data_IF_849843118460
#
_entry.id   IF_849843118460
#
_cell.length_a   1.000
_cell.length_b   1.000
_cell.length_c   1.000
_cell.angle_alpha   90.00
_cell.angle_beta   90.00
_cell.angle_gamma   90.00
#
_symmetry.space_group_name_H-M   'P 1'
#
loop_
_entity.id
_entity.type
_entity.pdbx_description
1 polymer ?
#
# COMPACT_ATOMS: atom_id res chain seq x y z
N UNK A 1 37.71 18.25 -15.08
CA UNK A 1 36.72 18.61 -14.63
C UNK A 1 36.50 17.23 -13.86
N UNK A 2 36.93 17.71 -12.68
CA UNK A 2 36.50 16.18 -11.99
C UNK A 2 34.77 16.58 -11.24
N UNK A 3 34.14 15.39 -11.44
CA UNK A 3 33.11 15.78 -10.44
C UNK A 3 33.43 15.29 -9.42
N UNK A 4 33.04 16.23 -8.22
CA UNK A 4 32.76 15.60 -7.17
C UNK A 4 31.80 14.86 -6.37
N UNK A 5 32.31 13.87 -5.90
CA UNK A 5 31.55 12.57 -5.43
C UNK A 5 30.70 13.41 -4.22
N UNK A 6 28.90 13.34 -5.03
CA UNK A 6 28.15 14.13 -4.14
C UNK A 6 27.59 13.04 -2.55
N UNK A 7 28.40 13.36 -1.50
CA UNK A 7 28.58 12.74 0.00
C UNK A 7 27.11 12.37 0.81
N UNK A 8 26.31 11.84 0.05
CA UNK A 8 24.88 11.73 1.11
C UNK A 8 23.73 10.66 0.62
N UNK A 9 22.55 10.32 0.58
CA UNK A 9 21.51 9.45 0.86
C UNK A 9 21.38 10.26 -0.46
N UNK A 10 21.10 9.41 -2.26
CA UNK A 10 20.67 9.99 -2.78
C UNK A 10 18.93 9.96 -2.93
N UNK A 11 18.98 9.01 -2.39
CA UNK A 11 16.90 8.88 -1.84
C UNK A 11 16.29 10.17 -0.92
N UNK A 12 17.36 11.17 -0.44
CA UNK A 12 16.84 12.03 0.52
C UNK A 12 16.57 13.23 0.06
N UNK A 13 17.15 13.33 -1.26
CA UNK A 13 16.78 14.77 -2.00
C UNK A 13 15.52 14.87 -2.92
N UNK A 14 14.70 13.99 -3.09
CA UNK A 14 13.98 13.37 -3.27
C UNK A 14 12.58 14.18 -2.58
N UNK A 15 11.48 15.25 -3.59
CA UNK A 15 10.88 15.78 -2.69
C UNK A 15 9.61 15.06 -2.54
N UNK A 16 9.78 13.87 -2.82
CA UNK A 16 8.71 12.71 -2.71
C UNK A 16 9.63 11.25 -3.07
N UNK A 17 9.50 10.63 -1.92
CA UNK A 17 10.20 9.40 -2.21
C UNK A 17 9.53 8.12 -3.45
N UNK A 18 10.50 7.10 -3.44
CA UNK A 18 9.96 6.27 -4.70
C UNK A 18 9.28 5.11 -3.92
N UNK A 19 8.61 4.25 -4.73
CA UNK A 19 8.04 3.51 -3.74
C UNK A 19 9.19 2.26 -3.31
N UNK A 20 9.38 1.46 -2.03
CA UNK A 20 10.17 1.11 -1.84
C UNK A 20 9.90 -0.26 -1.76
N UNK A 21 10.30 -1.17 -2.94
CA UNK A 21 10.24 -2.58 -2.91
C UNK A 21 10.66 -3.26 -2.08
N UNK A 22 11.89 -3.18 -1.08
CA UNK A 22 12.56 -3.32 -0.17
C UNK A 22 11.29 -3.57 1.32
N UNK A 23 10.23 -3.14 1.28
CA UNK A 23 8.91 -3.12 1.95
C UNK A 23 8.00 -4.34 1.64
N UNK A 24 8.60 -5.07 0.83
CA UNK A 24 7.68 -6.09 0.33
C UNK A 24 7.63 -7.33 0.78
N UNK A 25 7.18 -7.77 1.45
CA UNK A 25 7.20 -9.38 1.75
C UNK A 25 5.84 -10.39 1.90
N UNK A 26 6.55 -11.60 1.85
CA UNK A 26 5.25 -12.67 2.04
C UNK A 26 4.53 -12.86 3.40
N UNK A 27 3.66 -12.59 4.17
CA UNK A 27 2.89 -13.01 5.17
C UNK A 27 2.19 -13.99 5.55
N UNK A 28 2.29 -14.76 6.44
CA UNK A 28 1.03 -15.61 6.85
C UNK A 28 0.19 -15.27 7.61
N UNK A 29 -1.03 -15.48 7.51
CA UNK A 29 -2.18 -14.74 8.67
C UNK A 29 -2.28 -16.06 9.27
N UNK A 30 -3.16 -15.92 10.54
CA UNK A 30 -3.46 -17.00 11.78
C UNK A 30 -4.02 -17.62 11.13
N UNK A 31 -4.82 -17.73 10.06
CA UNK A 31 -5.64 -18.26 9.65
C UNK A 31 -4.53 -19.43 8.26
N UNK A 32 -3.94 -19.25 8.14
CA UNK A 32 -2.79 -19.71 7.21
C UNK A 32 -2.55 -18.80 5.64
N UNK A 33 -3.54 -17.92 5.63
CA UNK A 33 -3.74 -18.02 4.32
C UNK A 33 -2.34 -16.53 3.86
N UNK A 34 -1.90 -17.05 2.75
CA UNK A 34 -0.72 -16.21 2.09
C UNK A 34 -1.12 -15.00 1.92
N UNK A 35 -0.44 -13.81 2.00
CA UNK A 35 -0.23 -12.60 1.44
C UNK A 35 0.56 -11.70 1.12
N UNK A 36 0.46 -11.23 0.08
CA UNK A 36 1.46 -10.44 -0.31
C UNK A 36 1.19 -9.11 0.56
N UNK A 37 2.26 -8.50 1.51
CA UNK A 37 2.39 -6.97 2.27
C UNK A 37 3.31 -6.49 1.94
N UNK A 38 3.02 -4.99 1.19
CA UNK A 38 3.21 -3.93 0.60
C UNK A 38 2.68 -2.57 1.06
N UNK A 39 3.76 -1.35 0.90
CA UNK A 39 3.22 -0.36 0.23
C UNK A 39 1.98 -0.05 -0.48
N UNK A 40 1.36 0.64 0.09
CA UNK A 40 0.04 1.15 -1.15
C UNK A 40 0.63 1.76 -2.55
N UNK A 41 -0.01 1.37 -3.53
CA UNK A 41 0.03 2.12 -4.49
C UNK A 41 -0.89 3.17 -4.78
N UNK A 42 -0.90 3.85 -5.81
CA UNK A 42 -1.96 4.83 -6.61
C UNK A 42 -3.01 3.85 -7.27
N UNK A 43 -2.31 2.64 -7.67
CA UNK A 43 -3.24 1.69 -8.57
C UNK A 43 -3.88 0.96 -7.82
N UNK A 44 -4.17 1.22 -6.59
CA UNK A 44 -4.58 0.37 -5.22
C UNK A 44 -6.06 0.52 -5.16
N UNK A 45 -6.41 2.04 -5.64
CA UNK A 45 -7.85 2.76 -5.16
C UNK A 45 -8.94 1.94 -5.84
N UNK A 46 -9.07 1.14 -6.46
CA UNK A 46 -10.52 0.24 -6.67
C UNK A 46 -9.94 -1.01 -5.74
N UNK A 47 -9.07 -1.29 -5.44
CA UNK A 47 -9.24 -2.47 -4.11
C UNK A 47 -9.29 -1.98 -3.17
N UNK A 48 -9.17 -0.65 -2.87
CA UNK A 48 -9.68 -0.56 -1.77
C UNK A 48 -10.92 0.33 -1.98
N UNK A 49 -11.69 0.67 -2.46
CA UNK A 49 -13.15 0.92 -2.71
C UNK A 49 -13.14 -0.16 -2.36
N UNK A 50 -13.07 -1.26 -3.27
CA UNK A 50 -13.75 -2.36 -2.89
C UNK A 50 -14.08 -3.12 -1.55
N UNK A 51 -12.75 -3.01 -0.70
CA UNK A 51 -12.30 -3.49 0.52
C UNK A 51 -13.58 -2.54 1.27
N UNK A 52 -12.80 -1.23 1.36
CA UNK A 52 -13.98 -0.44 2.30
C UNK A 52 -15.66 -0.40 2.08
N UNK A 53 -16.28 -0.85 1.22
CA UNK A 53 -17.34 -1.37 0.74
C UNK A 53 -17.72 -2.74 1.57
N UNK A 54 -17.19 -3.61 1.71
CA UNK A 54 -16.95 -4.94 2.45
C UNK A 54 -16.83 -4.69 4.53
N UNK A 55 -15.70 -2.90 4.62
CA UNK A 55 -15.97 -3.33 6.13
C UNK A 55 -17.55 -2.19 6.56
N UNK A 56 -17.48 -2.62 8.30
CA UNK A 56 -18.64 -2.16 8.89
C UNK A 56 -19.01 -0.88 8.92
N UNK A 57 -20.25 -0.53 9.26
CA UNK A 57 -19.76 1.31 9.62
C UNK A 57 -19.75 1.44 11.05
N UNK A 58 -19.76 0.51 11.87
CA UNK A 58 -19.20 0.47 13.34
C UNK A 58 -17.28 0.60 13.33
N UNK A 59 -17.03 -0.55 12.05
CA UNK A 59 -15.38 -0.47 11.99
C UNK A 59 -14.89 1.27 11.42
N UNK A 60 -15.38 1.73 10.61
CA UNK A 60 -15.55 3.01 9.81
C UNK A 60 -15.81 3.87 10.71
N UNK A 61 -16.16 3.88 11.56
CA UNK A 61 -16.77 5.50 12.76
C UNK A 61 -15.59 5.24 13.89
N UNK A 62 -15.16 3.81 14.09
CA UNK A 62 -13.96 4.05 14.87
C UNK A 62 -12.85 4.01 14.26
N UNK A 63 -12.22 4.18 13.17
CA UNK A 63 -11.18 4.02 12.28
C UNK A 63 -11.08 5.52 12.11
N UNK A 64 -12.72 6.62 11.77
CA UNK A 64 -12.14 7.83 10.73
C UNK A 64 -13.45 9.05 12.51
N UNK A 65 -13.56 8.28 13.48
CA UNK A 65 -14.33 8.85 14.52
C UNK A 65 -15.11 10.14 13.76
N UNK A 66 -15.55 9.40 12.70
CA UNK A 66 -16.94 10.24 11.90
C UNK A 66 -17.87 9.61 11.44
N UNK A 67 -19.19 9.67 11.24
CA UNK A 67 -20.21 9.04 10.68
C UNK A 67 -19.99 9.08 9.16
N UNK A 68 -19.18 8.23 8.44
CA UNK A 68 -18.90 8.28 7.27
C UNK A 68 -19.74 6.74 6.21
N UNK A 69 -20.29 7.70 5.65
CA UNK A 69 -21.57 6.98 4.71
C UNK A 69 -21.00 6.31 3.55
N UNK A 70 -20.37 7.30 2.99
CA UNK A 70 -19.91 6.50 1.65
C UNK A 70 -18.35 7.57 0.87
N UNK A 71 -17.62 7.19 0.85
CA UNK A 71 -16.06 7.57 0.55
C UNK A 71 -16.14 7.89 -0.85
N UNK A 72 -15.47 9.07 -1.24
CA UNK A 72 -15.74 9.98 -2.75
C UNK A 72 -14.68 9.53 -3.20
N UNK A 73 -14.74 9.87 -4.50
CA UNK A 73 -13.38 8.88 -5.44
C UNK A 73 -12.16 9.91 -4.86
N UNK A 74 -12.30 11.31 -4.47
CA UNK A 74 -10.78 12.53 -4.22
C UNK A 74 -11.15 11.58 -2.45
N UNK A 75 -11.42 11.02 -1.40
CA UNK A 75 -11.27 10.94 -0.47
C UNK A 75 -9.95 9.10 -0.79
N UNK A 76 -11.10 8.37 -1.89
CA UNK A 76 -10.20 6.92 -1.93
C UNK A 76 -8.78 6.99 -2.46
N UNK A 77 -8.73 8.28 -3.16
CA UNK A 77 -7.43 9.08 -4.14
C UNK A 77 -6.25 9.64 -3.07
N UNK A 78 -7.15 10.52 -2.04
CA UNK A 78 -5.89 11.10 -0.58
C UNK A 78 -5.41 9.70 -0.21
N UNK A 79 -6.07 8.81 -0.12
CA UNK A 79 -5.67 7.21 0.78
C UNK A 79 -4.63 6.83 -0.02
N UNK A 80 -4.62 6.86 -1.37
CA UNK A 80 -4.11 6.14 -1.87
C UNK A 80 -2.18 6.69 -2.73
N UNK A 81 -2.71 7.64 -2.64
CA UNK A 81 -1.46 9.00 -3.28
C UNK A 81 -0.57 9.36 -2.79
N UNK A 82 0.10 8.80 -1.70
CA UNK A 82 0.65 9.23 0.09
C UNK A 82 2.17 9.78 -0.57
N UNK A 83 2.42 10.63 0.17
CA UNK A 83 4.07 10.47 0.19
C UNK A 83 4.64 10.03 1.26
N UNK A 84 5.56 9.36 0.59
CA UNK A 84 5.83 7.75 1.38
C UNK A 84 7.50 8.29 2.00
N UNK A 85 7.53 9.30 2.09
CA UNK A 85 8.62 10.17 3.58
C UNK A 85 7.97 10.42 4.20
N UNK A 86 6.82 11.02 4.35
CA UNK A 86 6.19 11.59 5.28
C UNK A 86 4.89 10.90 5.84
N UNK A 87 4.20 9.54 5.31
CA UNK A 87 2.95 8.92 4.98
C UNK A 87 3.39 7.54 4.84
N UNK A 88 3.30 6.51 5.43
CA UNK A 88 3.13 5.22 5.36
C UNK A 88 1.84 4.33 5.11
N UNK A 89 1.17 3.74 4.22
CA UNK A 89 0.29 2.96 4.59
C UNK A 89 0.77 1.51 3.67
N UNK A 90 0.34 0.60 4.22
CA UNK A 90 0.64 -1.07 3.74
C UNK A 90 -1.00 -1.55 3.29
N UNK A 91 -0.78 -2.33 2.24
CA UNK A 91 -2.01 -3.28 2.15
C UNK A 91 -1.43 -4.99 2.25
N UNK A 92 -2.52 -6.00 2.44
CA UNK A 92 -2.21 -7.09 2.42
C UNK A 92 -3.00 -7.46 1.53
N UNK A 93 -2.70 -8.37 -0.18
CA UNK A 93 -3.39 -9.06 -0.78
C UNK A 93 -3.02 -10.25 -1.10
N UNK A 94 -4.28 -10.92 -0.76
CA UNK A 94 -3.93 -12.25 -0.77
C UNK A 94 -3.68 -12.54 -2.12
N UNK A 95 -2.19 -13.54 -2.60
CA UNK A 95 -1.80 -14.37 -3.35
C UNK A 95 -2.31 -15.35 -3.50
N UNK A 96 -3.17 -15.42 -5.12
CA UNK A 96 -3.35 -16.66 -5.27
C UNK A 96 -2.45 -17.47 -5.39
N UNK A 97 -2.45 -18.97 -5.22
CA UNK A 97 -1.40 -19.87 -5.79
C UNK A 97 -1.34 -19.50 -7.29
N UNK A 98 -0.49 -19.35 -8.10
CA UNK A 98 -0.43 -19.22 -9.71
C UNK A 98 0.57 -20.31 -10.01
N UNK A 99 -0.39 -21.51 -10.53
CA UNK A 99 1.09 -22.58 -11.21
C UNK A 99 2.15 -21.93 -11.92
N UNK A 100 3.95 -22.26 -11.62
CA UNK A 100 4.61 -21.27 -12.13
C UNK A 100 5.22 -22.17 -13.83
N UNK A 101 4.87 -23.70 -12.89
CA UNK A 101 5.08 -24.66 -13.82
C UNK A 101 5.03 -26.07 -13.80
N UNK A 102 4.39 -26.67 -15.05
CA UNK A 102 4.64 -28.01 -14.63
C UNK A 102 5.53 -28.95 -15.02
N UNK A 103 6.14 -29.35 -14.64
CA UNK A 103 7.30 -30.40 -14.96
C UNK A 103 6.71 -31.84 -15.20
N UNK A 104 6.09 -32.14 -16.49
CA UNK A 104 6.50 -33.66 -17.18
C UNK A 104 7.35 -34.63 -16.88
#
# INVERSE_FOLDING_TARGET
MELCLIVGDPKARLAIRPYSNELEEIISLKNGIKCQLRPILPEDESLLKDFITQVTKEDLYYGYFSEISEFTHDDVANMTQIDYDREMAFIAIKKIPRLLAWFV
#
